data_IF_834639050999
#
_entry.id   IF_834639050999
#
_cell.length_a   1.000
_cell.length_b   1.000
_cell.length_c   1.000
_cell.angle_alpha   90.00
_cell.angle_beta   90.00
_cell.angle_gamma   90.00
#
_symmetry.space_group_name_H-M   'P 1'
#
loop_
_entity.id
_entity.type
_entity.pdbx_description
1 polymer ?
#
# COMPACT_ATOMS: atom_id res chain seq x y z
N UNK A 1 23.40 -10.82 -0.11
CA UNK A 1 22.61 -10.84 -1.83
C UNK A 1 20.65 -10.91 -1.89
N UNK A 2 20.59 -11.71 -0.70
CA UNK A 2 19.05 -11.70 -0.54
C UNK A 2 18.29 -10.56 0.10
N UNK A 3 18.85 -9.71 0.73
CA UNK A 3 18.30 -8.30 1.01
C UNK A 3 18.37 -6.93 -0.23
N UNK A 4 18.72 -7.30 -1.46
CA UNK A 4 19.07 -6.48 -2.66
C UNK A 4 17.90 -7.15 -3.11
N UNK A 5 17.69 -8.15 -3.01
CA UNK A 5 16.27 -8.80 -4.18
C UNK A 5 14.95 -8.26 -3.46
N UNK A 6 15.43 -8.75 -2.47
CA UNK A 6 13.76 -8.39 -1.51
C UNK A 6 13.59 -6.81 -1.38
N UNK A 7 14.52 -5.91 -1.22
CA UNK A 7 14.25 -4.01 -1.85
C UNK A 7 14.15 -4.22 -2.84
N UNK A 8 14.32 -4.66 -3.95
CA UNK A 8 14.55 -4.20 -5.45
C UNK A 8 12.34 -4.73 -5.26
N UNK A 9 12.51 -5.98 -5.71
CA UNK A 9 11.08 -6.78 -6.13
C UNK A 9 9.85 -5.51 -4.62
N UNK A 10 10.45 -5.62 -3.90
CA UNK A 10 9.62 -4.49 -2.59
C UNK A 10 9.14 -3.41 -3.28
N UNK A 11 9.92 -2.16 -3.84
CA UNK A 11 10.81 -0.99 -4.82
C UNK A 11 9.07 -1.43 -6.12
N UNK A 12 10.04 -2.67 -6.95
CA UNK A 12 9.01 -2.89 -8.35
C UNK A 12 7.61 -2.63 -7.95
N UNK A 13 6.96 -3.46 -6.85
CA UNK A 13 5.85 -3.78 -6.85
C UNK A 13 4.80 -2.58 -5.60
N UNK A 14 5.81 -1.16 -5.69
CA UNK A 14 4.97 -0.08 -4.89
C UNK A 14 3.56 0.05 -5.63
N UNK A 15 3.86 0.50 -7.32
CA UNK A 15 2.97 0.53 -8.17
C UNK A 15 1.51 -0.56 -8.35
N UNK A 16 1.87 -1.62 -7.72
CA UNK A 16 0.92 -2.73 -8.15
C UNK A 16 -0.14 -2.62 -6.78
N UNK A 17 -1.51 -3.47 -7.35
CA UNK A 17 -2.75 -3.56 -6.13
C UNK A 17 -3.01 -4.76 -5.99
N UNK A 18 -1.74 -5.62 -5.39
CA UNK A 18 -1.28 -6.85 -5.58
C UNK A 18 -1.44 -6.94 -4.05
N UNK A 19 -2.83 -7.02 -3.64
CA UNK A 19 -3.64 -6.65 -1.96
C UNK A 19 -4.93 -8.01 -1.82
N UNK A 20 -4.84 -8.92 -0.66
CA UNK A 20 -6.39 -9.28 -0.46
C UNK A 20 -6.86 -8.67 0.25
N UNK A 21 -8.15 -7.99 0.42
CA UNK A 21 -8.90 -6.90 1.04
C UNK A 21 -9.88 -8.01 1.88
N UNK A 22 -10.29 -8.39 3.12
CA UNK A 22 -10.57 -8.56 4.14
C UNK A 22 -12.32 -7.89 4.22
N UNK A 23 -13.25 -8.82 3.81
CA UNK A 23 -14.78 -8.07 4.03
C UNK A 23 -15.10 -8.55 5.44
N UNK A 24 -14.93 -7.80 6.63
CA UNK A 24 -15.72 -8.20 7.84
C UNK A 24 -17.15 -7.27 7.99
N UNK A 25 -17.63 -7.13 9.12
CA UNK A 25 -19.35 -7.11 8.88
C UNK A 25 -19.52 -5.41 8.56
N UNK A 26 -18.26 -4.49 9.47
CA UNK A 26 -17.86 -3.29 9.51
C UNK A 26 -17.34 -2.72 8.14
N UNK A 27 -17.11 -3.44 6.72
CA UNK A 27 -16.77 -3.43 5.58
C UNK A 27 -18.04 -3.33 4.71
N UNK A 28 -19.20 -3.12 5.37
CA UNK A 28 -20.35 -3.27 4.42
C UNK A 28 -21.49 -2.06 5.08
N UNK A 29 -21.58 -0.96 3.73
CA UNK A 29 -22.30 0.09 4.07
C UNK A 29 -23.54 -0.17 3.18
N UNK A 30 -24.82 -1.03 4.04
CA UNK A 30 -26.49 -1.20 3.15
C UNK A 30 -26.27 -1.91 2.34
N UNK A 31 -25.60 -3.49 2.72
CA UNK A 31 -24.69 -4.61 2.25
C UNK A 31 -24.37 -4.63 1.15
N UNK A 32 -23.63 -3.57 0.66
CA UNK A 32 -22.28 -3.47 -0.26
C UNK A 32 -21.25 -2.99 0.23
N UNK A 33 -20.25 -4.17 -0.03
CA UNK A 33 -19.00 -4.16 -0.10
C UNK A 33 -18.09 -2.89 -0.27
N UNK A 34 -17.43 -2.29 0.79
CA UNK A 34 -16.83 -0.89 0.54
C UNK A 34 -15.04 -1.30 1.26
N UNK A 35 -14.23 -0.97 -0.28
CA UNK A 35 -13.04 -1.43 -0.21
C UNK A 35 -12.46 -0.67 0.54
N UNK A 36 -12.45 0.86 0.59
CA UNK A 36 -11.81 1.30 1.89
C UNK A 36 -11.89 1.40 3.31
N UNK A 37 -12.95 0.16 3.62
CA UNK A 37 -13.65 -0.12 4.85
C UNK A 37 -13.33 -1.53 4.83
N UNK A 38 -12.11 -1.76 3.82
CA UNK A 38 -12.36 -3.75 4.20
C UNK A 38 -10.22 -3.40 4.19
N UNK A 39 -9.77 -3.95 5.92
CA UNK A 39 -8.36 -3.97 5.96
C UNK A 39 -7.82 -5.01 4.72
N UNK A 40 -6.26 -4.44 4.17
CA UNK A 40 -6.15 -4.99 3.30
C UNK A 40 -4.91 -5.74 3.38
N UNK A 41 -4.46 -6.82 3.14
CA UNK A 41 -3.25 -7.50 3.02
C UNK A 41 -2.64 -7.62 1.67
N UNK A 42 -1.25 -6.13 1.52
CA UNK A 42 -0.78 -6.16 -0.16
C UNK A 42 0.86 -7.18 0.20
N UNK A 43 0.99 -7.73 -0.97
CA UNK A 43 2.13 -8.39 -1.19
C UNK A 43 3.32 -7.49 -0.47
N UNK A 44 3.43 -6.44 -0.43
CA UNK A 44 4.70 -5.70 -0.45
C UNK A 44 4.64 -5.35 1.50
N UNK A 45 3.86 -6.32 2.08
CA UNK A 45 3.59 -6.28 3.47
C UNK A 45 4.49 -7.48 3.64
N UNK A 46 4.27 -8.40 3.30
CA UNK A 46 5.16 -9.91 3.26
C UNK A 46 6.94 -9.35 3.23
N UNK A 47 7.16 -8.85 2.03
CA UNK A 47 8.40 -7.93 2.10
C UNK A 47 8.96 -7.27 2.43
N UNK A 48 8.10 -6.66 3.69
CA UNK A 48 8.27 -5.31 4.57
C UNK A 48 8.68 -6.62 5.86
N UNK A 49 7.85 -7.43 6.17
CA UNK A 49 7.94 -7.98 7.29
C UNK A 49 9.50 -8.95 6.73
N UNK A 50 9.60 -9.45 5.87
CA UNK A 50 10.75 -10.02 5.91
C UNK A 50 11.77 -9.21 5.74
N UNK A 51 12.08 -7.86 5.51
CA UNK A 51 12.72 -7.04 5.65
C UNK A 51 13.09 -6.20 7.38
N UNK A 52 11.78 -6.65 8.45
CA UNK A 52 12.29 -6.53 9.51
C UNK A 52 12.70 -7.45 10.45
N UNK A 53 12.24 -8.83 9.67
CA UNK A 53 13.38 -9.67 10.19
C UNK A 53 14.59 -10.04 9.93
N UNK A 54 14.81 -9.68 9.02
CA UNK A 54 16.14 -9.68 8.69
C UNK A 54 17.13 -8.31 9.24
N UNK A 55 16.26 -7.40 9.61
CA UNK A 55 16.83 -6.42 10.20
C UNK A 55 16.34 -5.86 11.71
N UNK A 56 15.77 -6.80 12.22
CA UNK A 56 15.73 -6.90 13.60
C UNK A 56 16.24 -6.36 14.57
N UNK A 57 17.30 -6.78 14.50
CA UNK A 57 18.80 -6.33 15.79
C UNK A 57 19.04 -4.80 15.25
N UNK A 58 18.97 -4.40 14.06
CA UNK A 58 19.04 -2.58 13.45
C UNK A 58 18.02 -2.03 14.29
N UNK A 59 16.75 -2.20 14.02
CA UNK A 59 15.43 -1.65 14.63
C UNK A 59 15.32 -1.61 16.06
N UNK A 60 15.55 -2.90 16.63
CA UNK A 60 15.83 -2.68 18.10
C UNK A 60 16.94 -1.34 18.84
N UNK A 61 17.90 -1.86 18.23
CA UNK A 61 19.29 -1.09 18.86
C UNK A 61 18.92 0.29 18.56
N UNK A 62 17.80 0.82 17.26
CA UNK A 62 17.11 2.05 17.21
C UNK A 62 16.31 2.54 18.18
N UNK A 63 15.19 1.42 18.34
CA UNK A 63 14.40 1.96 19.75
C UNK A 63 15.13 1.68 20.89
N UNK A 64 15.94 1.46 20.96
CA UNK A 64 16.80 1.48 22.50
C UNK A 64 17.77 3.30 22.02
N UNK A 65 17.68 3.19 21.34
CA UNK A 65 18.74 4.44 21.10
C UNK A 65 17.26 5.99 20.80
N UNK A 66 16.40 5.77 21.31
CA UNK A 66 15.12 6.80 20.75
C UNK A 66 15.05 7.32 22.48
N UNK A 67 15.48 8.55 22.52
CA UNK A 67 15.70 9.52 23.48
C UNK A 67 14.53 10.50 23.28
N UNK A 68 13.24 9.62 23.85
CA UNK A 68 11.99 10.27 23.25
C UNK A 68 11.38 10.71 25.40
N UNK A 69 11.68 12.19 25.58
CA UNK A 69 10.97 12.37 26.66
C UNK A 69 9.49 11.57 27.32
N UNK A 70 9.40 11.01 28.54
CA UNK A 70 8.30 10.32 29.12
C UNK A 70 7.01 11.27 28.46
N UNK A 71 7.22 12.54 28.63
CA UNK A 71 6.07 13.50 28.48
C UNK A 71 5.63 13.26 27.62
N UNK A 72 6.13 13.45 25.92
CA UNK A 72 6.23 13.50 24.52
C UNK A 72 5.42 12.02 24.43
N UNK A 73 6.63 11.05 24.78
CA UNK A 73 5.78 9.25 24.50
C UNK A 73 4.19 9.59 24.92
N UNK A 74 4.09 9.71 26.19
CA UNK A 74 2.69 9.77 27.11
C UNK A 74 1.73 10.42 26.07
N UNK A 75 2.00 11.64 25.95
CA UNK A 75 1.02 12.41 25.07
C UNK A 75 0.66 11.65 23.46
N UNK A 76 1.62 11.49 23.32
CA UNK A 76 1.62 10.41 21.62
C UNK A 76 0.87 9.43 22.02
N UNK A 77 1.00 8.36 22.86
CA UNK A 77 0.34 7.53 22.92
C UNK A 77 -1.39 7.85 23.45
N UNK A 78 -1.42 8.35 24.44
CA UNK A 78 -2.96 9.23 24.66
C UNK A 78 -3.72 9.39 23.15
N UNK A 79 -2.92 10.98 22.51
CA UNK A 79 -3.51 11.13 21.18
C UNK A 79 -3.87 9.78 20.42
N UNK A 80 -3.05 8.57 20.26
CA UNK A 80 -3.35 7.70 19.40
C UNK A 80 -5.03 6.73 19.99
N UNK A 81 -5.22 6.91 21.25
CA UNK A 81 -5.93 6.06 22.03
C UNK A 81 -7.38 6.86 21.94
N UNK A 82 -7.59 8.29 22.05
CA UNK A 82 -8.59 9.42 21.93
C UNK A 82 -9.20 8.99 20.29
N UNK A 83 -7.62 9.07 19.42
CA UNK A 83 -8.21 8.60 17.82
C UNK A 83 -9.17 7.63 17.69
N UNK A 84 -8.20 6.66 18.36
CA UNK A 84 -9.08 5.16 17.96
C UNK A 84 -10.19 5.04 19.17
N UNK A 85 -10.81 5.88 20.13
CA UNK A 85 -11.94 5.80 20.80
C UNK A 85 -13.08 6.31 20.65
N UNK A 86 -12.79 7.58 19.35
CA UNK A 86 -13.24 8.54 18.66
C UNK A 86 -13.96 7.92 17.00
N UNK A 87 -13.10 7.05 17.09
CA UNK A 87 -13.37 6.78 15.66
C UNK A 87 -14.58 5.87 15.01
N UNK A 88 -15.69 5.88 14.49
CA UNK A 88 -16.49 5.51 13.81
C UNK A 88 -16.50 4.02 14.05
N UNK A 89 -14.80 3.50 13.11
CA UNK A 89 -14.77 2.07 13.60
C UNK A 89 -13.68 1.97 13.81
N UNK A 90 -13.63 1.48 15.47
CA UNK A 90 -11.81 1.43 15.64
C UNK A 90 -10.94 0.44 15.44
N UNK A 91 -11.55 -0.35 14.59
CA UNK A 91 -10.90 -1.53 14.14
C UNK A 91 -9.88 -1.28 13.17
N UNK A 92 -11.00 -0.64 12.25
CA UNK A 92 -10.08 0.06 10.91
C UNK A 92 -9.12 1.50 11.48
N UNK A 93 -9.16 2.23 12.65
CA UNK A 93 -8.30 3.22 13.14
C UNK A 93 -7.20 1.92 13.33
N UNK A 94 -7.00 1.24 14.15
CA UNK A 94 -6.08 0.24 14.92
C UNK A 94 -5.15 -0.32 13.50
N UNK A 95 -6.22 -0.85 12.54
CA UNK A 95 -5.35 -1.23 11.41
C UNK A 95 -4.52 -0.48 10.45
N UNK A 96 -4.74 1.02 10.09
CA UNK A 96 -4.19 1.85 9.95
C UNK A 96 -3.06 2.63 10.97
N UNK A 97 -2.84 2.53 12.16
CA UNK A 97 -2.09 2.76 13.03
C UNK A 97 -0.72 1.36 12.35
N UNK A 98 -1.39 0.90 12.36
CA UNK A 98 -0.55 -0.21 12.45
C UNK A 98 0.30 -0.20 10.77
N UNK A 99 -0.55 0.03 10.06
CA UNK A 99 0.20 0.90 8.71
C UNK A 99 1.15 1.91 8.26
N UNK A 100 0.84 2.78 9.54
CA UNK A 100 1.88 3.43 10.02
C UNK A 100 3.23 3.46 10.27
N UNK A 101 2.88 2.82 10.92
CA UNK A 101 4.24 2.03 12.38
C UNK A 101 4.95 1.21 11.30
N UNK A 102 4.50 0.52 10.39
CA UNK A 102 5.38 -0.46 9.06
C UNK A 102 5.76 0.87 8.15
N UNK A 103 5.10 1.87 7.69
CA UNK A 103 6.03 2.65 6.84
C UNK A 103 6.77 3.61 7.67
N UNK A 104 7.00 3.85 9.45
CA UNK A 104 7.52 4.41 10.01
C UNK A 104 9.06 3.33 9.54
N UNK A 105 8.54 2.38 10.46
CA UNK A 105 10.19 1.46 10.03
C UNK A 105 10.72 0.87 8.82
N UNK A 106 9.82 1.21 7.89
CA UNK A 106 10.98 0.46 6.38
C UNK A 106 11.34 2.24 5.92
N UNK A 107 11.15 3.51 6.17
CA UNK A 107 11.58 4.86 6.18
C UNK A 107 13.04 4.68 7.21
N UNK A 108 12.91 3.98 8.38
CA UNK A 108 13.97 3.72 9.58
C UNK A 108 15.35 3.26 8.72
N UNK A 109 14.53 1.77 7.91
CA UNK A 109 15.51 1.00 7.68
C UNK A 109 16.50 1.86 6.41
N UNK A 110 15.60 1.92 5.25
CA UNK A 110 16.18 2.63 4.08
C UNK A 110 17.21 3.49 4.47
N UNK A 111 16.72 4.41 5.58
CA UNK A 111 17.79 5.64 5.68
C UNK A 111 18.83 5.25 6.19
N UNK A 112 18.85 3.92 7.14
CA UNK A 112 19.95 3.45 7.59
C UNK A 112 20.66 2.27 6.87
N UNK A 113 19.98 1.93 5.92
CA UNK A 113 20.86 1.25 4.82
C UNK A 113 21.44 1.58 3.71
N UNK A 114 20.67 2.97 3.33
CA UNK A 114 21.53 3.84 1.77
C UNK A 114 22.74 3.76 2.25
N UNK A 115 23.00 3.45 0.69
CA UNK A 115 24.87 4.19 0.31
C UNK A 115 24.41 3.71 -1.11
N UNK A 116 25.30 4.28 -1.68
CA UNK A 116 25.04 4.49 -3.84
C UNK A 116 24.54 3.57 -4.24
N UNK A 117 25.04 2.47 -3.78
CA UNK A 117 24.61 0.84 -4.66
C UNK A 117 23.14 0.59 -4.23
N UNK A 118 22.43 0.50 -3.29
CA UNK A 118 21.12 0.46 -2.91
C UNK A 118 20.39 1.77 -3.40
N UNK A 119 20.77 3.41 -3.45
CA UNK A 119 20.27 3.95 -4.03
C UNK A 119 19.93 3.75 -5.41
N UNK A 120 20.90 3.35 -6.42
CA UNK A 120 20.99 3.25 -7.34
C UNK A 120 19.96 1.66 -7.91
N UNK A 121 19.86 0.62 -6.86
CA UNK A 121 18.86 -0.07 -6.84
C UNK A 121 17.47 0.53 -6.64
N UNK A 122 17.23 1.07 -5.81
CA UNK A 122 15.78 1.72 -5.83
C UNK A 122 15.76 2.43 -6.99
N UNK A 123 16.37 3.33 -7.65
CA UNK A 123 16.10 4.22 -8.94
C UNK A 123 15.98 3.04 -10.07
N UNK A 124 16.32 2.14 -9.88
CA UNK A 124 16.51 0.81 -11.68
C UNK A 124 15.02 0.11 -11.16
N UNK A 125 14.48 0.33 -9.49
CA UNK A 125 13.30 -0.88 -9.25
C UNK A 125 12.11 0.57 -9.71
N UNK A 126 12.28 1.48 -9.50
CA UNK A 126 10.94 2.21 -9.43
C UNK A 126 10.94 2.50 -10.88
N UNK A 127 11.90 2.87 -12.13
CA UNK A 127 11.97 3.13 -13.21
C UNK A 127 11.48 1.57 -14.36
N UNK A 128 12.05 0.42 -13.26
CA UNK A 128 11.65 -0.60 -13.93
C UNK A 128 9.95 -0.84 -13.63
N UNK A 129 9.28 -0.54 -12.91
CA UNK A 129 8.18 -0.50 -12.39
C UNK A 129 7.26 0.60 -13.00
N UNK A 130 7.88 1.72 -13.65
CA UNK A 130 7.36 2.51 -14.68
C UNK A 130 7.35 2.61 -15.58
N UNK A 131 8.67 2.00 -16.34
CA UNK A 131 8.61 1.26 -17.48
C UNK A 131 7.25 0.45 -17.96
N UNK A 132 6.95 -0.89 -16.95
CA UNK A 132 6.02 -1.76 -17.09
C UNK A 132 4.97 -1.44 -17.03
N UNK A 133 4.73 -0.11 -16.23
CA UNK A 133 2.91 0.41 -16.28
C UNK A 133 3.36 1.19 -17.29
N UNK A 134 4.28 1.71 -17.39
CA UNK A 134 3.63 2.87 -19.11
C UNK A 134 3.48 1.76 -20.40
N UNK A 135 4.19 0.92 -20.67
CA UNK A 135 3.86 -0.59 -21.62
C UNK A 135 2.54 -0.99 -21.21
N UNK A 136 1.86 -1.23 -20.17
CA UNK A 136 0.34 -1.91 -19.87
C UNK A 136 0.07 -1.13 -20.23
N UNK A 137 -0.30 0.49 -20.06
CA UNK A 137 -1.14 1.38 -20.43
C UNK A 137 -1.20 1.86 -21.80
N UNK A 138 0.00 1.81 -22.35
CA UNK A 138 -0.02 1.93 -23.87
C UNK A 138 -0.77 0.43 -24.10
N UNK A 139 -0.50 -0.83 -24.18
CA UNK A 139 -1.02 -1.54 -24.48
C UNK A 139 -2.48 -1.74 -24.53
N UNK A 140 -3.09 -0.82 -23.03
CA UNK A 140 -4.61 -0.55 -23.46
C UNK A 140 -5.32 0.34 -23.78
N UNK A 141 -4.77 1.58 -24.57
CA UNK A 141 -4.46 2.21 -25.16
C UNK A 141 -5.27 1.81 -26.72
N UNK A 142 -4.07 1.09 -27.21
CA UNK A 142 -4.06 0.54 -28.72
C UNK A 142 -5.31 -0.38 -28.37
N UNK A 143 -5.42 -1.22 -27.49
CA UNK A 143 -6.70 -2.09 -27.40
C UNK A 143 -7.98 -1.71 -27.30
N UNK A 144 -8.27 -0.26 -26.75
CA UNK A 144 -9.81 0.39 -26.29
C UNK A 144 -9.87 -0.25 -25.11
N UNK A 145 -9.34 -1.24 -24.62
CA UNK A 145 -10.16 -1.91 -23.22
C UNK A 145 -8.92 -2.21 -22.16
N UNK A 146 -9.26 -2.85 -21.62
CA UNK A 146 -8.38 -3.38 -20.45
C UNK A 146 -8.05 -4.65 -20.84
N UNK A 147 -6.77 -4.84 -20.52
CA UNK A 147 -6.03 -6.50 -21.03
C UNK A 147 -6.57 -7.51 -19.99
N UNK A 148 -7.37 -7.29 -18.90
CA UNK A 148 -7.77 -8.17 -17.93
C UNK A 148 -6.52 -9.47 -17.20
N UNK A 149 -7.15 -9.99 -16.85
CA UNK A 149 -5.92 -11.72 -16.38
C UNK A 149 -5.59 -11.18 -15.55
N UNK A 150 -3.93 -12.03 -16.17
CA UNK A 150 -3.16 -11.57 -14.77
C UNK A 150 -2.64 -9.98 -14.57
N UNK A 151 -3.28 -9.25 -15.23
CA UNK A 151 -2.95 -7.51 -15.54
C UNK A 151 -3.55 -7.09 -14.34
N UNK A 152 -4.75 -7.82 -14.16
CA UNK A 152 -5.92 -6.79 -13.21
C UNK A 152 -4.61 -7.37 -11.41
N UNK A 153 -3.64 -8.03 -11.56
CA UNK A 153 -3.01 -8.19 -10.26
C UNK A 153 -2.41 -7.06 -9.95
N UNK A 154 -1.35 -6.67 -11.49
CA UNK A 154 -0.24 -5.32 -11.79
C UNK A 154 -0.97 -3.78 -11.62
N UNK A 155 -2.32 -3.86 -10.90
CA UNK A 155 -2.84 -2.21 -11.10
C UNK A 155 -4.17 -2.63 -11.75
N UNK A 156 -4.37 -3.05 -12.51
CA UNK A 156 -5.84 -3.00 -13.83
C UNK A 156 -6.72 -3.10 -13.48
N UNK A 157 -7.67 -2.46 -13.85
CA UNK A 157 -9.49 -2.60 -13.38
C UNK A 157 -10.03 -2.38 -14.92
N UNK A 158 -10.89 -3.32 -14.94
CA UNK A 158 -11.50 -2.99 -16.40
C UNK A 158 -12.87 -1.98 -15.35
N UNK A 159 -13.20 -1.03 -16.52
CA UNK A 159 -13.89 -0.10 -16.11
C UNK A 159 -15.53 -0.83 -17.00
N UNK A 160 -16.39 -0.59 -16.39
CA UNK A 160 -18.10 -0.77 -17.23
C UNK A 160 -18.85 0.09 -16.63
N UNK A 161 -20.06 0.40 -17.11
CA UNK A 161 -20.86 1.34 -16.77
C UNK A 161 -21.68 0.98 -15.48
N UNK A 162 -21.72 -0.10 -15.14
CA UNK A 162 -22.14 -0.79 -13.69
C UNK A 162 -21.58 0.50 -12.22
N UNK A 163 -20.25 -0.01 -12.65
CA UNK A 163 -19.68 0.99 -11.57
C UNK A 163 -19.79 2.36 -11.24
N UNK A 164 -20.23 2.56 -10.09
CA UNK A 164 -21.12 3.91 -9.61
C UNK A 164 -20.56 5.25 -9.75
N UNK A 165 -18.96 5.13 -9.65
CA UNK A 165 -17.89 6.07 -9.14
C UNK A 165 -17.41 6.66 -10.82
N UNK A 166 -17.80 5.91 -11.83
CA UNK A 166 -17.25 6.10 -13.18
C UNK A 166 -18.20 7.00 -14.16
N UNK A 167 -17.39 8.32 -14.73
CA UNK A 167 -17.96 9.73 -15.60
C UNK A 167 -18.63 9.02 -16.50
N UNK A 168 -20.01 8.98 -16.78
CA UNK A 168 -21.00 7.79 -18.20
C UNK A 168 -21.38 9.09 -18.64
N UNK A 169 -21.11 9.14 -20.11
CA UNK A 169 -21.84 10.37 -20.94
C UNK A 169 -23.78 9.25 -21.24
N UNK A 170 -24.56 10.85 -21.55
CA UNK A 170 -26.08 9.93 -21.80
C UNK A 170 -26.67 10.52 -22.93
N UNK A 171 -26.62 9.55 -23.42
CA UNK A 171 -27.20 10.83 -25.41
C UNK A 171 -28.30 9.64 -25.42
N UNK A 172 -29.85 10.22 -25.74
CA UNK A 172 -30.77 9.54 -26.12
C UNK A 172 -31.33 8.70 -25.53
N UNK A 173 -30.85 8.96 -23.96
CA UNK A 173 -31.26 7.76 -22.52
C UNK A 173 -30.55 6.67 -22.82
N UNK A 174 -29.23 6.73 -23.45
CA UNK A 174 -28.43 5.11 -23.70
C UNK A 174 -27.12 5.79 -22.44
N UNK A 175 -26.57 5.25 -21.75
CA UNK A 175 -25.42 5.56 -21.64
C UNK A 175 -23.72 5.02 -22.21
N UNK A 176 -23.29 5.74 -22.29
CA UNK A 176 -21.64 5.61 -22.90
C UNK A 176 -20.41 5.38 -21.93
N UNK A 177 -19.25 5.39 -22.09
CA UNK A 177 -18.01 5.69 -21.58
C UNK A 177 -17.26 6.31 -22.37
#
# INVERSE_FOLDING_TARGET
MINNIVIFIFVFLLPTQLGRHFFFPFSYLSGVRIDYLAPTICLTDLFVITLIIFHWKTIFKALQKLYIPFIFSFLFFILIAINIAQSSIWQIALYRWIKVVEWLIVFYLFKKLINRRLFLLIVYAFLAGAVFQTILTLLQFINNHSLQGVFYWFGERAINLSLPDIAKASFGGNEFL
#
